data_IF_574752988666
#
_entry.id   IF_574752988666
#
_cell.length_a   1.000
_cell.length_b   1.000
_cell.length_c   1.000
_cell.angle_alpha   90.00
_cell.angle_beta   90.00
_cell.angle_gamma   90.00
#
_symmetry.space_group_name_H-M   'P 1'
#
loop_
_entity.id
_entity.type
_entity.pdbx_description
1 polymer ?
#
# COMPACT_ATOMS: atom_id res chain seq x y z
N UNK A 1 -5.17 -5.30 -2.53
CA UNK A 1 -5.43 -4.08 -3.40
C UNK A 1 -3.65 -3.43 -3.80
N UNK A 2 -3.30 -2.97 -5.29
CA UNK A 2 -1.79 -2.80 -5.08
C UNK A 2 -2.36 -1.40 -5.54
N UNK A 3 -1.72 -0.10 -5.15
CA UNK A 3 -1.33 1.14 -6.15
C UNK A 3 -0.37 1.46 -6.35
N UNK A 4 0.07 1.28 -7.49
CA UNK A 4 1.49 2.09 -7.85
C UNK A 4 1.57 2.47 -9.55
N UNK A 5 2.23 3.57 -9.84
CA UNK A 5 2.18 4.36 -10.57
C UNK A 5 2.98 3.31 -11.90
N UNK A 6 3.81 2.88 -12.11
CA UNK A 6 4.63 2.24 -12.65
C UNK A 6 4.26 1.15 -13.04
N UNK A 7 3.48 0.83 -14.57
CA UNK A 7 3.04 -0.30 -14.71
C UNK A 7 3.97 -1.78 -14.84
N UNK A 8 5.11 -1.12 -15.38
CA UNK A 8 6.09 -2.59 -15.15
C UNK A 8 6.28 -2.85 -13.38
N UNK A 9 6.54 -2.12 -12.63
CA UNK A 9 6.52 -2.81 -11.25
C UNK A 9 5.49 -3.33 -10.67
N UNK A 10 3.94 -2.44 -11.05
CA UNK A 10 2.58 -3.19 -10.51
C UNK A 10 3.09 -4.62 -11.31
N UNK A 11 3.31 -4.84 -12.68
CA UNK A 11 2.96 -6.13 -12.73
C UNK A 11 3.69 -7.04 -12.24
N UNK A 12 5.13 -6.28 -11.94
CA UNK A 12 6.05 -7.30 -11.20
C UNK A 12 5.68 -7.68 -9.98
N UNK A 13 5.03 -6.65 -8.84
CA UNK A 13 4.67 -7.28 -7.70
C UNK A 13 2.85 -8.23 -7.83
N UNK A 14 2.13 -8.10 -8.50
CA UNK A 14 0.86 -8.60 -9.22
C UNK A 14 1.32 -10.10 -9.33
N UNK A 15 2.60 -10.37 -10.79
CA UNK A 15 2.77 -11.74 -10.57
C UNK A 15 3.56 -12.30 -9.27
N UNK A 16 4.39 -11.69 -8.90
CA UNK A 16 4.91 -12.24 -7.97
C UNK A 16 3.77 -12.69 -6.80
N UNK A 17 3.21 -12.08 -6.32
CA UNK A 17 2.14 -11.88 -5.36
C UNK A 17 1.08 -13.03 -5.96
N UNK A 18 0.78 -13.42 -6.98
CA UNK A 18 -0.37 -14.43 -7.74
C UNK A 18 0.49 -15.64 -7.35
N UNK A 19 1.54 -15.62 -7.47
CA UNK A 19 2.66 -17.13 -8.31
C UNK A 19 2.63 -17.49 -6.25
N UNK A 20 2.09 -16.79 -5.52
CA UNK A 20 2.43 -16.93 -4.19
C UNK A 20 1.06 -16.99 -3.48
N UNK A 21 0.20 -17.50 -4.06
CA UNK A 21 -0.65 -18.15 -3.36
C UNK A 21 -1.79 -16.05 -3.05
N UNK A 22 -1.31 -15.35 -3.07
CA UNK A 22 -2.28 -14.21 -3.04
C UNK A 22 -2.57 -13.44 -4.12
N UNK A 23 -4.00 -12.74 -3.69
CA UNK A 23 -5.21 -12.77 -4.50
C UNK A 23 -5.18 -11.24 -4.28
N UNK A 24 -4.77 -10.66 -6.06
CA UNK A 24 -4.74 -9.07 -6.62
C UNK A 24 -6.26 -8.52 -6.88
N UNK A 25 -6.96 -8.43 -5.79
CA UNK A 25 -8.19 -8.40 -5.95
C UNK A 25 -8.72 -6.71 -6.98
N UNK A 26 -7.79 -5.61 -6.53
CA UNK A 26 -7.67 -4.59 -7.44
C UNK A 26 -6.44 -4.05 -7.59
N UNK A 27 -5.85 -3.26 -8.69
CA UNK A 27 -4.71 -2.87 -8.95
C UNK A 27 -5.34 -1.16 -9.41
N UNK A 28 -4.25 -0.39 -9.21
CA UNK A 28 -4.32 1.20 -9.25
C UNK A 28 -2.96 1.66 -9.97
N UNK A 29 -3.06 2.67 -11.08
CA UNK A 29 -1.86 3.30 -11.11
C UNK A 29 -2.03 4.76 -10.95
N UNK A 30 -3.07 4.96 -9.80
CA UNK A 30 -3.15 6.51 -9.66
C UNK A 30 -4.08 6.30 -8.38
N UNK A 31 -3.68 7.77 -7.49
CA UNK A 31 -4.83 7.48 -5.97
C UNK A 31 -6.19 8.33 -6.70
N UNK A 32 -6.60 8.53 -7.84
CA UNK A 32 -7.77 9.13 -8.37
C UNK A 32 -9.31 8.36 -8.03
N UNK A 33 -9.99 8.62 -7.38
CA UNK A 33 -11.41 7.52 -7.87
C UNK A 33 -11.39 6.05 -6.66
N UNK A 34 -10.19 5.64 -5.98
CA UNK A 34 -10.14 4.25 -5.38
C UNK A 34 -11.42 4.95 -4.29
N UNK A 35 -11.22 5.65 -3.69
CA UNK A 35 -12.73 5.85 -2.28
C UNK A 35 -13.84 5.35 -3.09
N UNK A 36 -14.23 5.80 -4.53
CA UNK A 36 -15.13 5.55 -4.76
C UNK A 36 -15.60 3.92 -5.01
N UNK A 37 -14.17 3.10 -4.89
CA UNK A 37 -14.14 1.74 -5.09
C UNK A 37 -14.06 0.70 -3.80
N UNK A 38 -13.59 1.71 -2.66
CA UNK A 38 -13.10 0.99 -0.96
C UNK A 38 -14.33 0.10 -1.02
N UNK A 39 -15.51 0.55 -1.13
CA UNK A 39 -16.68 -0.59 -0.51
C UNK A 39 -16.63 -1.80 -1.15
N UNK A 40 -15.97 -1.64 -2.54
CA UNK A 40 -16.27 -2.95 -3.80
C UNK A 40 -15.43 -4.21 -3.32
N UNK A 41 -14.47 -3.50 -3.00
CA UNK A 41 -12.89 -4.51 -2.42
C UNK A 41 -12.77 -4.54 -1.16
N UNK A 42 -12.65 -5.28 -0.63
CA UNK A 42 -11.96 -5.54 0.88
C UNK A 42 -11.12 -6.19 1.00
N UNK A 43 -10.22 -5.94 0.41
CA UNK A 43 -8.39 -6.53 0.70
C UNK A 43 -8.22 -6.58 2.17
N UNK A 44 -7.38 -7.55 2.52
CA UNK A 44 -6.78 -8.21 3.62
C UNK A 44 -5.32 -7.01 4.01
N UNK A 45 -4.88 -6.65 2.90
CA UNK A 45 -3.86 -5.54 2.80
C UNK A 45 -3.69 -4.64 1.56
N UNK A 46 -3.29 -3.56 2.24
CA UNK A 46 -3.11 -2.45 1.55
C UNK A 46 -1.56 -2.48 0.66
N UNK A 47 -0.71 -2.36 -0.34
CA UNK A 47 0.04 -2.34 -1.28
C UNK A 47 -0.29 -1.06 -1.69
N UNK A 48 0.76 0.64 -1.34
CA UNK A 48 0.74 1.88 -1.50
C UNK A 48 1.94 2.28 -1.80
N UNK A 49 2.30 3.04 -3.15
CA UNK A 49 3.28 3.87 -3.15
C UNK A 49 3.11 5.08 -2.68
N UNK A 50 4.05 5.57 -1.91
CA UNK A 50 4.16 6.86 -1.14
C UNK A 50 3.52 8.08 -2.12
N UNK A 51 4.30 7.91 -3.33
CA UNK A 51 4.23 8.84 -4.68
C UNK A 51 3.35 8.41 -5.23
N UNK A 52 2.44 9.08 -5.51
CA UNK A 52 1.73 8.51 -7.07
C UNK A 52 1.55 10.10 -7.90
N UNK A 53 1.42 9.99 -9.33
CA UNK A 53 0.72 11.30 -9.91
C UNK A 53 -0.95 11.69 -9.72
N UNK A 54 -0.99 12.46 -10.31
CA UNK A 54 -2.50 13.17 -9.98
C UNK A 54 -2.93 14.03 -8.85
N UNK A 55 -3.55 14.04 -8.38
CA UNK A 55 -4.23 14.97 -7.01
C UNK A 55 -3.64 14.32 -6.00
N UNK A 56 -4.19 13.24 -5.82
CA UNK A 56 -3.56 11.90 -4.70
C UNK A 56 -2.58 11.67 -4.52
N UNK A 57 -1.77 11.93 -3.10
CA UNK A 57 -0.47 10.92 -2.48
C UNK A 57 -0.89 9.28 -2.18
N UNK A 58 -0.28 9.02 -2.11
CA UNK A 58 -0.07 7.39 -1.13
C UNK A 58 -0.79 7.70 -0.12
N UNK A 59 0.31 8.74 1.04
CA UNK A 59 -0.71 9.15 1.63
C UNK A 59 -1.93 9.28 2.21
N UNK A 60 -2.14 10.33 1.24
CA UNK A 60 -4.08 10.66 1.23
C UNK A 60 -4.66 9.33 0.98
N UNK A 61 -4.32 8.65 -0.10
CA UNK A 61 -5.05 7.38 -0.36
C UNK A 61 -5.42 6.51 1.12
N UNK A 62 -3.73 6.46 1.42
CA UNK A 62 -4.15 5.14 2.84
C UNK A 62 -4.93 6.46 3.85
N UNK A 63 -4.34 7.59 4.22
CA UNK A 63 -5.72 8.69 4.92
C UNK A 63 -6.99 7.97 4.70
N UNK A 64 -7.65 8.24 4.02
CA UNK A 64 -8.95 7.50 3.34
C UNK A 64 -9.15 6.19 3.42
N UNK A 65 -8.42 5.16 3.46
CA UNK A 65 -8.71 3.72 3.41
C UNK A 65 -8.63 3.83 5.30
N UNK A 66 -8.27 4.62 6.03
CA UNK A 66 -7.95 4.51 7.51
C UNK A 66 -9.59 4.97 7.74
N UNK A 67 -10.08 6.02 7.00
CA UNK A 67 -11.01 6.64 7.44
C UNK A 67 -12.36 5.67 7.32
N UNK A 68 -12.12 5.00 6.49
CA UNK A 68 -13.55 3.90 6.45
C UNK A 68 -13.21 2.70 6.93
N UNK A 69 -11.93 1.97 7.10
CA UNK A 69 -11.69 0.43 7.77
C UNK A 69 -10.77 0.95 8.68
N UNK A 70 -10.32 1.41 9.96
CA UNK A 70 -9.29 2.08 10.90
C UNK A 70 -8.57 0.82 11.20
N UNK A 71 -8.77 -0.19 10.76
CA UNK A 71 -7.46 -1.63 11.04
C UNK A 71 -7.57 -2.28 9.91
N UNK A 72 -7.20 -1.16 8.91
CA UNK A 72 -6.56 -1.97 7.16
C UNK A 72 -5.43 -1.56 7.65
N UNK A 73 -4.41 -3.09 7.12
CA UNK A 73 -2.78 -2.92 6.86
C UNK A 73 -2.73 -2.67 5.35
N UNK A 74 -2.03 -1.69 5.95
CA UNK A 74 -0.92 -0.97 5.07
C UNK A 74 0.54 -0.76 4.83
N UNK A 75 0.84 -1.34 3.59
CA UNK A 75 2.69 -1.48 3.45
C UNK A 75 2.55 -0.02 2.35
N UNK A 76 3.43 0.64 3.28
CA UNK A 76 4.03 1.33 1.84
C UNK A 76 5.27 1.20 1.13
N UNK A 77 4.99 1.59 0.17
CA UNK A 77 6.69 1.02 -1.19
C UNK A 77 7.01 2.50 -1.37
N UNK A 78 7.99 3.02 -1.08
CA UNK A 78 8.71 4.29 -1.55
C UNK A 78 9.93 4.27 -2.39
N UNK A 79 10.37 5.12 -3.05
CA UNK A 79 11.92 5.52 -3.42
C UNK A 79 13.11 6.60 -2.50
N UNK A 80 11.91 7.36 -1.41
CA UNK A 80 12.20 8.21 -0.36
C UNK A 80 12.73 7.73 0.67
N UNK A 81 13.58 7.99 1.00
CA UNK A 81 14.23 7.27 2.05
C UNK A 81 13.60 7.93 3.25
N UNK A 82 13.24 9.45 3.26
CA UNK A 82 12.50 10.28 4.13
C UNK A 82 11.29 10.05 4.69
N UNK A 83 10.56 8.82 4.30
CA UNK A 83 9.07 8.76 3.73
C UNK A 83 9.01 7.86 5.32
N UNK A 84 9.75 7.20 5.85
CA UNK A 84 9.81 6.55 6.57
C UNK A 84 9.26 7.20 7.97
N UNK A 85 10.26 7.97 7.90
CA UNK A 85 10.08 8.83 9.81
C UNK A 85 8.84 9.96 9.17
N UNK A 86 8.56 9.98 8.19
CA UNK A 86 7.35 11.37 8.58
C UNK A 86 6.09 10.54 8.38
N UNK A 87 6.28 9.05 7.59
CA UNK A 87 4.86 8.15 8.17
C UNK A 87 4.84 7.85 9.74
N UNK A 88 5.53 7.52 10.30
CA UNK A 88 6.22 7.42 11.78
C UNK A 88 5.29 8.33 12.88
N UNK A 89 6.27 10.12 12.38
CA UNK A 89 5.16 10.61 12.41
C UNK A 89 4.06 11.55 12.84
N UNK A 90 3.84 11.03 11.48
CA UNK A 90 2.09 11.25 11.54
C UNK A 90 1.03 10.93 12.20
N UNK A 91 0.50 12.32 12.70
CA UNK A 91 -0.69 11.80 13.64
C UNK A 91 -1.43 10.68 13.48
N UNK A 92 -2.12 10.78 11.46
CA UNK A 92 -3.44 9.87 11.24
C UNK A 92 -2.94 8.23 11.36
N UNK A 93 -1.85 7.72 11.70
CA UNK A 93 -1.30 7.12 11.42
C UNK A 93 -0.81 6.21 12.61
N UNK A 94 -0.96 6.69 13.41
CA UNK A 94 -0.67 6.57 15.07
C UNK A 94 -1.56 5.45 15.46
N UNK A 95 -0.61 3.94 16.19
CA UNK A 95 -1.24 2.52 15.97
C UNK A 95 -1.98 2.26 15.55
N UNK A 96 -1.80 2.01 14.25
CA UNK A 96 -2.46 1.88 13.12
C UNK A 96 -1.42 0.70 12.24
N UNK A 97 -1.99 -0.19 11.47
CA UNK A 97 -1.35 -0.90 10.94
C UNK A 97 -0.23 -0.85 10.14
N UNK A 98 0.55 -0.26 9.79
CA UNK A 98 1.20 0.44 8.99
C UNK A 98 2.73 0.25 9.04
N UNK A 99 3.17 -1.05 7.69
CA UNK A 99 4.72 -1.21 7.82
C UNK A 99 5.51 0.14 6.24
N UNK A 100 6.62 0.07 6.39
CA UNK A 100 6.73 1.22 5.05
C UNK A 100 8.50 0.32 4.60
N UNK A 101 8.40 0.10 3.47
CA UNK A 101 10.01 -0.31 2.65
C UNK A 101 10.61 0.84 1.27
N UNK A 102 11.59 1.09 1.96
CA UNK A 102 12.10 1.75 0.84
C UNK A 102 12.64 1.04 -0.53
N UNK A 103 12.27 1.99 -1.33
CA UNK A 103 12.91 0.74 -2.87
C UNK A 103 14.59 1.05 -2.46
N UNK A 104 15.53 0.20 -3.16
CA UNK A 104 14.57 -0.83 -3.98
C UNK A 104 14.58 -2.07 -2.77
N UNK A 105 13.27 -2.86 -2.85
CA UNK A 105 12.93 -3.33 -1.99
C UNK A 105 12.69 -5.04 -2.75
N UNK A 106 13.07 -6.02 -1.70
CA UNK A 106 13.41 -7.15 -2.68
C UNK A 106 12.03 -8.04 -2.66
N UNK A 107 11.09 -8.69 -3.40
CA UNK A 107 9.92 -9.03 -3.55
C UNK A 107 9.70 -10.16 -1.97
N UNK A 108 10.33 -10.79 -1.81
CA UNK A 108 10.90 -11.33 -0.15
C UNK A 108 10.31 -10.85 1.04
N UNK A 109 10.98 -9.38 1.20
CA UNK A 109 10.59 -8.33 2.06
C UNK A 109 8.85 -7.57 1.59
N UNK A 110 8.99 -8.13 0.76
CA UNK A 110 7.50 -7.24 0.84
C UNK A 110 6.08 -8.19 1.21
N UNK A 111 6.47 -9.70 0.98
CA UNK A 111 6.20 -10.78 1.19
C UNK A 111 5.88 -10.83 2.54
N UNK A 112 7.24 -10.74 3.38
CA UNK A 112 7.31 -10.72 5.11
C UNK A 112 6.68 -9.44 5.60
N UNK A 113 6.95 -8.73 4.70
CA UNK A 113 6.45 -7.00 5.69
C UNK A 113 4.44 -7.49 5.38
N UNK A 114 3.81 -8.22 4.45
CA UNK A 114 2.34 -8.37 4.02
C UNK A 114 2.18 -9.34 5.77
N UNK A 115 2.56 -10.53 5.14
CA UNK A 115 2.11 -11.47 6.39
C UNK A 115 2.83 -10.85 7.97
N UNK A 116 3.49 -9.96 8.74
CA UNK A 116 3.43 -9.17 9.83
C UNK A 116 2.19 -8.05 9.63
N UNK A 117 2.03 -8.00 8.77
CA UNK A 117 1.02 -6.89 8.99
C UNK A 117 -0.87 -7.58 8.98
N UNK A 118 -0.34 -8.66 8.46
CA UNK A 118 -2.14 -9.22 8.81
C UNK A 118 -1.69 -10.55 9.13
N UNK A 119 -1.32 -10.33 10.26
CA UNK A 119 -0.82 -11.33 11.72
C UNK A 119 -0.82 -10.46 13.02
N UNK A 120 -0.77 -9.54 12.93
CA UNK A 120 -0.70 -8.61 13.82
C UNK A 120 -2.13 -8.55 14.23
#
# INVERSE_FOLDING_TARGET
MIVEDDEDILTLYSDYLSNRGYHVIARYTRGNNIETDLEKHLPDVYLINSKLPGNKSGMEVATEILDVYPSAPILFITADYTQPDKIQKNPKFRNKKIDVLVKPARLMEIEHSILNLVNK
#
